data_IF_671325537951
#
_entry.id   IF_671325537951
#
_cell.length_a   1.000
_cell.length_b   1.000
_cell.length_c   1.000
_cell.angle_alpha   90.00
_cell.angle_beta   90.00
_cell.angle_gamma   90.00
#
_symmetry.space_group_name_H-M   'P 1'
#
loop_
_entity.id
_entity.type
_entity.pdbx_description
1 polymer ?
#
# COMPACT_ATOMS: atom_id res chain seq x y z
N UNK A 1 -0.69 -34.43 31.51
CA UNK A 1 -1.06 -32.99 31.62
C UNK A 1 -0.75 -32.67 30.29
N UNK A 2 -2.09 -32.14 29.62
CA UNK A 2 -2.81 -31.86 28.61
C UNK A 2 -2.26 -30.16 28.36
N UNK A 3 -1.51 -29.69 27.29
CA UNK A 3 -1.22 -28.31 26.87
C UNK A 3 -2.84 -27.93 26.40
N UNK A 4 -3.32 -26.46 26.49
CA UNK A 4 -4.44 -26.26 25.85
C UNK A 4 -3.76 -25.52 24.85
N UNK A 5 -4.30 -26.38 23.27
CA UNK A 5 -4.21 -26.02 22.09
C UNK A 5 -4.77 -24.26 21.47
N UNK A 6 -3.88 -23.17 21.50
CA UNK A 6 -4.16 -21.80 21.50
C UNK A 6 -5.03 -21.89 20.52
N UNK A 7 -6.37 -21.36 20.70
CA UNK A 7 -7.45 -21.38 18.83
C UNK A 7 -5.93 -20.17 18.06
N UNK A 8 -5.69 -20.68 17.25
CA UNK A 8 -4.93 -20.02 16.07
C UNK A 8 -6.25 -18.58 15.71
N UNK A 9 -5.53 -17.79 15.89
CA UNK A 9 -6.23 -16.09 15.86
C UNK A 9 -6.14 -16.66 14.09
N UNK A 10 -7.61 -16.00 13.64
CA UNK A 10 -7.61 -16.09 12.21
C UNK A 10 -6.30 -14.63 11.50
N UNK A 11 -5.72 -15.58 10.70
CA UNK A 11 -4.20 -14.70 10.52
C UNK A 11 -5.34 -13.11 9.64
N UNK A 12 -5.91 -12.39 10.93
CA UNK A 12 -6.14 -11.15 10.26
C UNK A 12 -5.68 -10.38 8.96
N UNK A 13 -5.65 -10.80 7.81
CA UNK A 13 -5.85 -10.13 6.54
C UNK A 13 -5.40 -8.56 7.02
N UNK A 14 -4.26 -7.58 6.89
CA UNK A 14 -4.32 -6.32 7.36
C UNK A 14 -5.63 -5.65 6.57
N UNK A 15 -6.01 -5.08 7.40
CA UNK A 15 -7.03 -4.15 6.11
C UNK A 15 -6.62 -3.29 5.35
N UNK A 16 -5.25 -3.26 5.36
CA UNK A 16 -4.64 -2.19 4.25
C UNK A 16 -4.74 -2.87 2.97
N UNK A 17 -4.33 -3.90 3.17
CA UNK A 17 -3.86 -5.51 1.57
C UNK A 17 -5.29 -4.84 0.53
N UNK A 18 -6.90 -5.68 1.45
CA UNK A 18 -7.89 -5.19 0.52
C UNK A 18 -7.88 -3.99 -0.19
N UNK A 19 -7.66 -2.79 0.08
CA UNK A 19 -8.05 -1.72 -0.02
C UNK A 19 -6.83 -1.16 -0.96
N UNK A 20 -5.65 -1.68 -1.09
CA UNK A 20 -4.48 -1.73 -1.68
C UNK A 20 -4.94 -2.47 -3.15
N UNK A 21 -5.56 -3.73 -3.18
CA UNK A 21 -5.81 -4.46 -4.37
C UNK A 21 -6.70 -3.88 -4.84
N UNK A 22 -7.73 -3.38 -4.71
CA UNK A 22 -8.99 -2.66 -4.85
C UNK A 22 -8.41 -1.02 -5.47
N UNK A 23 -7.35 -0.89 -5.05
CA UNK A 23 -7.02 0.51 -5.28
C UNK A 23 -6.61 1.15 -6.33
N UNK A 24 -7.39 1.89 -7.58
CA UNK A 24 -6.95 2.25 -8.71
C UNK A 24 -6.30 3.36 -8.72
N UNK A 25 -4.54 2.95 -8.97
CA UNK A 25 -3.35 3.74 -9.05
C UNK A 25 -3.70 4.87 -10.37
N UNK A 26 -2.87 5.90 -9.97
CA UNK A 26 -2.31 6.53 -11.73
C UNK A 26 -3.59 7.19 -11.88
N UNK A 27 -4.33 7.98 -11.21
CA UNK A 27 -5.54 9.24 -10.97
C UNK A 27 -5.44 10.28 -10.50
N UNK A 28 -5.94 10.66 -11.36
CA UNK A 28 -5.38 12.59 -11.00
C UNK A 28 -6.39 12.59 -8.96
N UNK A 29 -5.37 13.20 -8.21
CA UNK A 29 -5.40 13.37 -6.83
C UNK A 29 -6.44 14.37 -6.85
N UNK A 30 -7.53 14.23 -5.95
CA UNK A 30 -8.51 14.79 -5.77
C UNK A 30 -8.34 16.15 -5.15
N UNK A 31 -7.18 16.04 -4.41
CA UNK A 31 -6.72 17.63 -3.63
C UNK A 31 -5.77 18.30 -4.56
N UNK A 32 -5.08 17.37 -5.11
CA UNK A 32 -3.81 18.43 -5.93
C UNK A 32 -4.33 18.26 -7.87
N UNK A 33 -5.52 18.65 -8.04
CA UNK A 33 -5.69 18.62 -9.69
C UNK A 33 -5.26 19.85 -10.27
N UNK A 34 -3.74 19.83 -10.11
CA UNK A 34 -3.15 21.17 -10.63
C UNK A 34 -2.38 20.43 -11.37
N UNK A 35 -2.46 20.76 -13.03
CA UNK A 35 -1.82 20.26 -14.43
C UNK A 35 -0.35 19.80 -14.49
N UNK A 36 0.50 20.10 -13.45
CA UNK A 36 1.89 19.96 -13.30
C UNK A 36 1.95 18.67 -13.14
N UNK A 37 2.27 18.01 -13.92
CA UNK A 37 3.08 16.96 -13.77
C UNK A 37 3.51 15.38 -13.21
N UNK A 38 2.66 16.12 -12.00
CA UNK A 38 2.89 15.15 -10.59
C UNK A 38 1.99 14.70 -9.78
N UNK A 39 0.72 15.03 -10.12
CA UNK A 39 -0.53 14.76 -9.51
C UNK A 39 -1.28 13.37 -9.50
N UNK A 40 -0.25 12.77 -9.84
CA UNK A 40 -1.11 11.23 -10.13
C UNK A 40 -1.29 10.34 -8.80
N UNK A 41 -1.46 9.65 -8.63
CA UNK A 41 -2.10 8.90 -7.03
C UNK A 41 -1.51 7.46 -6.98
N UNK A 42 0.03 7.39 -7.32
CA UNK A 42 1.21 6.47 -7.48
C UNK A 42 1.69 6.11 -6.47
N UNK A 43 1.39 6.52 -5.11
CA UNK A 43 1.57 6.03 -4.04
C UNK A 43 0.58 5.50 -2.58
N UNK A 44 0.89 4.38 -2.09
CA UNK A 44 -0.26 3.93 -1.06
C UNK A 44 0.57 4.40 0.32
N UNK A 45 -0.45 5.15 0.88
CA UNK A 45 -0.33 4.90 2.48
C UNK A 45 -1.20 3.97 3.20
N UNK A 46 -0.47 3.34 4.12
CA UNK A 46 -0.72 2.28 4.45
C UNK A 46 -1.46 2.86 6.04
N UNK A 47 -1.01 3.65 6.51
CA UNK A 47 -1.54 3.73 7.96
C UNK A 47 -2.95 4.51 7.93
N UNK A 48 -3.27 5.51 6.60
CA UNK A 48 -4.23 5.99 6.19
C UNK A 48 -4.68 5.33 4.78
N UNK A 49 -4.87 3.99 5.06
CA UNK A 49 -5.27 3.47 3.67
C UNK A 49 -6.20 4.06 2.89
N UNK A 50 -4.72 4.91 1.72
CA UNK A 50 -5.50 5.68 1.06
C UNK A 50 -4.57 5.99 -0.16
N UNK A 51 -4.95 6.39 -1.27
CA UNK A 51 -3.90 6.35 -2.41
C UNK A 51 -3.63 8.04 -2.48
N UNK A 52 -2.69 8.19 -3.07
CA UNK A 52 -1.92 9.63 -2.80
C UNK A 52 -0.94 9.76 -3.86
N UNK A 53 -0.64 11.40 -4.07
CA UNK A 53 0.23 12.04 -5.01
C UNK A 53 1.63 12.32 -4.39
N UNK A 54 2.76 12.24 -5.26
CA UNK A 54 4.02 12.93 -4.75
C UNK A 54 3.61 14.38 -3.70
N UNK A 55 2.71 15.19 -4.16
CA UNK A 55 2.73 16.28 -3.42
C UNK A 55 2.15 16.11 -2.38
N UNK A 56 1.27 14.78 -2.02
CA UNK A 56 0.62 14.72 -1.02
C UNK A 56 2.01 13.62 0.20
N UNK A 57 2.61 13.36 -0.10
CA UNK A 57 4.04 12.91 0.92
C UNK A 57 4.11 13.48 1.75
N UNK A 58 5.28 15.08 1.24
CA UNK A 58 5.31 15.92 2.57
C UNK A 58 4.23 15.63 4.23
N UNK A 59 3.11 15.46 3.74
CA UNK A 59 2.17 15.27 5.01
C UNK A 59 2.25 13.71 5.37
N UNK A 60 2.62 13.12 4.74
CA UNK A 60 3.11 11.82 5.18
C UNK A 60 4.29 10.94 5.48
N UNK A 61 4.61 12.17 5.73
CA UNK A 61 6.58 11.60 6.17
C UNK A 61 6.63 10.50 7.12
N UNK A 62 5.96 10.46 8.12
CA UNK A 62 5.91 9.74 9.01
C UNK A 62 4.81 8.30 9.26
N UNK A 63 4.45 8.00 8.02
CA UNK A 63 3.97 7.37 7.56
C UNK A 63 4.71 6.53 6.65
N UNK A 64 4.04 5.12 6.43
CA UNK A 64 4.45 3.86 5.66
C UNK A 64 3.94 3.90 4.67
N UNK A 65 4.57 4.00 3.32
CA UNK A 65 3.68 4.32 1.84
C UNK A 65 4.54 3.58 0.64
N UNK A 66 3.60 2.91 -0.03
CA UNK A 66 3.97 1.98 -0.89
C UNK A 66 4.09 3.06 -2.26
N UNK A 67 5.31 2.90 -2.51
CA UNK A 67 5.42 3.07 -4.08
C UNK A 67 4.88 2.41 -5.53
N UNK A 68 3.44 2.71 -6.13
CA UNK A 68 3.19 2.14 -6.88
C UNK A 68 4.04 2.45 -8.57
N UNK A 69 4.45 1.48 -9.37
CA UNK A 69 4.73 1.48 -10.50
C UNK A 69 4.30 0.74 -11.67
N UNK A 70 3.80 1.44 -12.34
CA UNK A 70 3.25 0.55 -13.71
C UNK A 70 4.05 -0.31 -14.68
N UNK A 71 3.93 -1.41 -14.74
CA UNK A 71 4.64 -2.27 -16.20
C UNK A 71 3.52 -3.24 -16.74
N UNK A 72 4.07 -2.62 -17.96
CA UNK A 72 2.79 -3.77 -19.09
C UNK A 72 1.24 -4.11 -18.68
N UNK A 73 0.78 -3.12 -18.28
CA UNK A 73 -0.63 -2.60 -17.66
C UNK A 73 -0.60 -3.77 -16.09
N UNK A 74 0.30 -3.65 -15.18
CA UNK A 74 0.30 -4.37 -14.34
C UNK A 74 0.77 -3.39 -12.97
N UNK A 75 -0.21 -2.95 -12.09
CA UNK A 75 0.41 -2.02 -11.23
C UNK A 75 1.57 -3.19 -9.90
N UNK A 76 2.81 -2.62 -10.13
CA UNK A 76 4.22 -3.52 -9.00
C UNK A 76 4.22 -2.84 -8.24
N UNK A 77 4.55 -3.33 -6.92
CA UNK A 77 5.47 -2.41 -6.03
C UNK A 77 6.60 -3.31 -5.59
N UNK A 78 7.49 -2.55 -4.73
CA UNK A 78 9.19 -2.78 -4.94
C UNK A 78 9.04 -4.27 -3.86
N UNK A 79 9.01 -5.41 -3.79
CA UNK A 79 9.36 -6.19 -2.62
C UNK A 79 9.94 -5.81 -1.62
N UNK A 80 10.32 -4.62 -1.53
CA UNK A 80 11.38 -4.14 -0.57
C UNK A 80 10.71 -3.61 0.47
N UNK A 81 9.68 -2.57 0.07
CA UNK A 81 8.83 -2.03 0.47
C UNK A 81 7.58 -2.52 0.95
N UNK A 82 6.97 -3.72 0.63
CA UNK A 82 5.72 -4.63 1.30
C UNK A 82 6.17 -5.38 2.04
N UNK A 83 7.61 -5.89 1.99
CA UNK A 83 8.00 -6.95 2.76
C UNK A 83 8.18 -6.31 4.17
N UNK A 84 8.13 -4.92 4.64
CA UNK A 84 8.19 -3.85 6.00
C UNK A 84 6.78 -4.35 6.14
N UNK A 85 5.39 -5.22 5.79
CA UNK A 85 4.22 -5.28 6.10
C UNK A 85 3.49 -6.59 5.88
N UNK A 86 4.47 -7.24 5.06
CA UNK A 86 3.73 -8.43 4.62
C UNK A 86 5.01 -9.76 5.12
N UNK A 87 4.81 -10.35 5.39
CA UNK A 87 5.64 -12.03 5.06
C UNK A 87 5.67 -12.41 3.66
N UNK A 88 6.89 -11.82 2.93
CA UNK A 88 6.88 -12.10 1.65
C UNK A 88 7.63 -13.58 1.30
N UNK A 89 8.15 -14.16 2.58
CA UNK A 89 9.02 -15.24 2.19
C UNK A 89 8.76 -16.43 1.02
N UNK A 90 7.99 -16.58 0.61
CA UNK A 90 7.49 -17.32 -0.53
C UNK A 90 6.90 -16.29 -1.55
N UNK A 91 7.68 -15.34 -2.08
CA UNK A 91 7.34 -14.93 -2.97
C UNK A 91 8.52 -14.67 -3.61
N UNK A 92 9.09 -15.52 -4.70
CA UNK A 92 10.11 -15.66 -5.59
C UNK A 92 10.28 -14.94 -6.73
#
# INVERSE_FOLDING_TARGET
ELTPETPGRPEQKPNWLDEFLDAQFFRTCVAHQHPRDQNETNIFCIECVKRICHHCLPHHTLHDTLPVWKYESHNVVHLRDIQRHLDCCRVQ
#
